data_IF_528533747744
#
_entry.id   IF_528533747744
#
_cell.length_a   1.000
_cell.length_b   1.000
_cell.length_c   1.000
_cell.angle_alpha   90.00
_cell.angle_beta   90.00
_cell.angle_gamma   90.00
#
_symmetry.space_group_name_H-M   'P 1'
#
loop_
_entity.id
_entity.type
_entity.pdbx_description
1 polymer ?
#
# COMPACT_ATOMS: atom_id res chain seq x y z
N UNK A 1 12.24 -17.92 -10.44
CA UNK A 1 11.47 -16.79 -9.89
C UNK A 1 12.00 -16.48 -7.86
N UNK A 2 12.18 -15.34 -7.88
CA UNK A 2 12.16 -15.34 -5.99
C UNK A 2 10.85 -14.49 -5.74
N UNK A 3 10.11 -14.85 -5.12
CA UNK A 3 9.28 -14.91 -4.58
C UNK A 3 10.24 -14.18 -3.74
N UNK A 4 9.96 -12.72 -3.89
CA UNK A 4 9.99 -11.34 -2.65
C UNK A 4 9.52 -11.92 -1.39
N UNK A 5 9.45 -12.70 -0.93
CA UNK A 5 8.46 -12.32 0.57
C UNK A 5 8.85 -10.63 0.95
N UNK A 6 7.32 -10.75 1.11
CA UNK A 6 6.80 -8.91 1.04
C UNK A 6 6.47 -9.13 2.81
N UNK A 7 7.56 -7.94 3.96
CA UNK A 7 7.01 -8.50 5.30
C UNK A 7 5.74 -7.75 5.53
N UNK A 8 5.31 -8.85 6.80
CA UNK A 8 4.10 -8.28 7.23
C UNK A 8 4.26 -8.10 8.73
N UNK A 9 3.21 -6.86 8.92
CA UNK A 9 3.29 -6.26 9.75
C UNK A 9 1.89 -6.37 10.53
N UNK A 10 1.81 -6.43 11.75
CA UNK A 10 0.47 -6.47 12.67
C UNK A 10 0.24 -5.60 13.38
N UNK A 11 -0.53 -4.94 12.86
CA UNK A 11 -1.54 -3.61 14.12
C UNK A 11 -1.91 -3.58 15.19
N UNK A 12 -1.64 -3.84 16.01
CA UNK A 12 -2.96 -3.88 17.48
C UNK A 12 -4.18 -2.51 17.14
N UNK A 13 -5.22 -3.00 17.16
CA UNK A 13 -6.57 -2.26 17.33
C UNK A 13 -7.19 -2.48 18.33
N UNK A 14 -7.91 -1.25 19.33
CA UNK A 14 -8.88 -1.58 19.95
C UNK A 14 -9.77 -2.85 19.91
N UNK A 15 -10.44 -3.33 18.66
CA UNK A 15 -10.83 -4.49 18.12
C UNK A 15 -10.48 -5.83 17.80
N UNK A 16 -9.11 -5.42 17.86
CA UNK A 16 -8.08 -6.71 17.68
C UNK A 16 -6.81 -6.76 17.40
N UNK A 17 -6.08 -7.93 16.72
CA UNK A 17 -5.13 -7.70 15.74
C UNK A 17 -5.13 -7.74 14.38
N UNK A 18 -4.89 -6.47 13.36
CA UNK A 18 -4.75 -7.11 12.11
C UNK A 18 -3.65 -7.54 11.59
N UNK A 19 -2.77 -8.14 10.70
CA UNK A 19 -1.63 -8.10 9.54
C UNK A 19 -2.14 -7.49 8.51
N UNK A 20 -0.89 -6.83 7.98
CA UNK A 20 -1.26 -5.86 6.87
C UNK A 20 0.61 -6.41 6.04
N UNK A 21 0.56 -6.07 5.26
CA UNK A 21 1.72 -5.97 4.35
C UNK A 21 2.19 -5.10 4.34
N UNK A 22 3.75 -4.59 4.42
CA UNK A 22 4.35 -3.21 5.01
C UNK A 22 3.50 -2.31 4.05
N UNK A 23 3.50 -2.43 2.26
CA UNK A 23 3.03 -1.68 1.18
C UNK A 23 1.89 -1.14 1.76
N UNK A 24 0.57 -1.50 1.95
CA UNK A 24 -0.10 -1.61 2.70
C UNK A 24 -0.83 -0.77 3.68
N UNK A 25 0.24 -1.19 4.68
CA UNK A 25 0.24 -0.34 6.38
C UNK A 25 1.17 0.96 5.86
N UNK A 26 2.13 1.08 4.81
CA UNK A 26 2.58 2.76 4.46
C UNK A 26 1.57 3.33 3.73
N UNK A 27 0.63 2.84 2.58
CA UNK A 27 -0.52 3.23 1.95
C UNK A 27 -1.08 3.97 2.94
N UNK A 28 -1.81 3.37 4.12
CA UNK A 28 -2.37 3.99 5.07
C UNK A 28 -2.10 5.34 6.02
N UNK A 29 -0.76 5.68 5.71
CA UNK A 29 0.22 6.75 6.23
C UNK A 29 0.65 7.63 5.12
N UNK A 30 -0.04 7.63 3.72
CA UNK A 30 -0.38 8.29 2.98
C UNK A 30 0.99 8.31 1.88
N UNK A 31 2.12 6.76 2.10
CA UNK A 31 3.02 6.87 1.45
C UNK A 31 2.54 5.71 -0.09
N UNK A 32 3.03 6.32 -1.25
CA UNK A 32 3.07 5.57 -2.24
C UNK A 32 4.78 5.11 -2.91
N UNK A 33 4.64 4.03 -3.37
CA UNK A 33 6.14 3.63 -3.76
C UNK A 33 5.73 3.29 -5.46
N UNK A 34 6.54 3.59 -5.85
CA UNK A 34 7.42 3.47 -7.15
C UNK A 34 8.52 3.01 -7.44
N UNK A 35 8.53 1.47 -7.53
CA UNK A 35 9.83 0.86 -6.93
C UNK A 35 10.35 -0.06 -8.78
N UNK A 36 9.01 0.60 -9.71
CA UNK A 36 9.66 0.11 -11.26
C UNK A 36 9.89 1.05 -11.97
N UNK A 37 10.40 1.35 -13.23
CA UNK A 37 10.21 2.08 -14.65
C UNK A 37 8.90 2.16 -14.67
N UNK A 38 8.60 3.70 -15.22
CA UNK A 38 7.21 4.18 -14.96
C UNK A 38 6.56 3.61 -16.25
N UNK A 39 5.88 2.67 -16.20
CA UNK A 39 5.06 2.53 -17.38
C UNK A 39 3.86 2.64 -17.24
N UNK A 40 2.84 2.73 -18.19
CA UNK A 40 1.11 2.74 -18.16
C UNK A 40 0.75 2.01 -17.03
N UNK A 41 1.30 0.75 -16.67
CA UNK A 41 0.48 -0.13 -15.73
C UNK A 41 1.05 0.99 -14.29
N UNK A 42 2.68 0.71 -13.93
CA UNK A 42 2.79 1.43 -12.89
C UNK A 42 2.05 3.06 -12.57
N UNK A 43 1.79 3.86 -14.03
CA UNK A 43 1.09 4.82 -13.90
C UNK A 43 -0.06 4.44 -13.30
N UNK A 44 -1.22 3.83 -13.93
CA UNK A 44 -2.19 3.40 -13.14
C UNK A 44 -2.56 3.10 -12.11
N UNK A 45 -1.75 2.31 -11.32
CA UNK A 45 -1.67 1.93 -10.11
C UNK A 45 -1.72 2.68 -9.18
N UNK A 46 -0.57 3.71 -9.32
CA UNK A 46 -0.14 4.97 -8.60
C UNK A 46 -1.90 6.14 -8.13
N UNK A 47 -1.96 6.43 -9.62
CA UNK A 47 -3.09 6.88 -9.90
C UNK A 47 -4.22 6.53 -9.39
N UNK A 48 -4.82 5.25 -9.02
CA UNK A 48 -6.02 4.61 -8.29
C UNK A 48 -5.58 4.87 -7.01
N UNK A 49 -4.03 4.28 -6.36
CA UNK A 49 -3.73 4.38 -5.26
C UNK A 49 -4.32 6.29 -4.57
N UNK A 50 -3.68 6.74 -5.47
CA UNK A 50 -3.76 8.27 -5.16
C UNK A 50 -5.65 8.94 -4.72
N UNK A 51 -6.41 8.04 -5.85
CA UNK A 51 -7.81 8.37 -5.87
C UNK A 51 -8.22 7.93 -4.64
N UNK A 52 -7.99 6.90 -3.95
CA UNK A 52 -8.30 5.69 -2.68
C UNK A 52 -8.15 6.63 -1.72
N UNK A 53 -6.95 7.06 -1.56
CA UNK A 53 -6.10 7.84 -0.40
C UNK A 53 -7.29 9.24 -0.25
N UNK A 54 -7.30 9.94 -1.43
CA UNK A 54 -8.43 10.92 -1.25
C UNK A 54 -9.42 10.60 -0.96
N UNK A 55 -10.15 9.67 -1.33
CA UNK A 55 -11.93 9.13 -1.10
C UNK A 55 -11.56 8.88 0.69
N UNK A 56 -11.00 8.10 1.11
CA UNK A 56 -10.97 7.95 2.83
C UNK A 56 -10.90 9.46 3.32
N UNK A 57 -10.38 10.49 2.84
CA UNK A 57 -10.73 11.91 3.61
C UNK A 57 -11.94 12.47 3.54
N UNK A 58 -12.94 11.75 2.51
CA UNK A 58 -14.52 12.14 2.15
C UNK A 58 -15.12 11.68 2.97
#
# INVERSE_FOLDING_TARGET
MKSQLIPYVIETTNRGERAYDIYSRLLKDRIVFIGSDIDDMAANIAVAQMLFLQMEDG
#
